data_IF_586514601006
#
_entry.id   IF_586514601006
#
_cell.length_a   1.000
_cell.length_b   1.000
_cell.length_c   1.000
_cell.angle_alpha   90.00
_cell.angle_beta   90.00
_cell.angle_gamma   90.00
#
_symmetry.space_group_name_H-M   'P 1'
#
loop_
_entity.id
_entity.type
_entity.pdbx_description
1 polymer ?
#
# COMPACT_ATOMS: atom_id res chain seq x y z
N UNK A 1 -35.07 -11.84 -39.87
CA UNK A 1 -33.68 -10.96 -39.89
C UNK A 1 -33.15 -10.22 -38.58
N UNK A 2 -34.58 -9.86 -38.08
CA UNK A 2 -35.07 -8.83 -37.13
C UNK A 2 -34.14 -9.21 -35.23
N UNK A 3 -35.16 -10.65 -35.54
CA UNK A 3 -34.42 -11.83 -34.23
C UNK A 3 -32.75 -11.87 -33.63
N UNK A 4 -31.92 -11.25 -34.60
CA UNK A 4 -30.72 -11.82 -34.69
C UNK A 4 -29.86 -10.96 -34.09
N UNK A 5 -30.39 -9.58 -34.12
CA UNK A 5 -29.42 -8.60 -34.06
C UNK A 5 -29.68 -8.19 -32.55
N UNK A 6 -30.30 -8.65 -31.72
CA UNK A 6 -30.35 -8.28 -30.48
C UNK A 6 -29.51 -8.79 -29.50
N UNK A 7 -28.77 -10.13 -29.73
CA UNK A 7 -27.88 -10.80 -29.00
C UNK A 7 -26.18 -10.10 -30.16
N UNK A 8 -26.21 -9.97 -30.91
CA UNK A 8 -25.57 -9.38 -31.49
C UNK A 8 -24.62 -7.51 -31.13
N UNK A 9 -26.03 -7.11 -31.22
CA UNK A 9 -25.69 -5.77 -30.39
C UNK A 9 -25.29 -5.89 -28.92
N UNK A 10 -25.80 -6.47 -28.27
CA UNK A 10 -25.25 -7.34 -27.13
C UNK A 10 -24.12 -7.54 -26.88
N UNK A 11 -23.57 -8.57 -27.45
CA UNK A 11 -22.23 -9.03 -27.37
C UNK A 11 -21.30 -7.82 -28.07
N UNK A 12 -21.57 -6.78 -28.57
CA UNK A 12 -20.51 -5.70 -29.58
C UNK A 12 -20.61 -4.44 -27.91
N UNK A 13 -21.97 -4.20 -27.29
CA UNK A 13 -21.65 -3.82 -26.39
C UNK A 13 -20.67 -4.28 -25.20
N UNK A 14 -21.27 -5.52 -25.08
CA UNK A 14 -20.22 -6.05 -23.73
C UNK A 14 -19.01 -5.65 -24.38
N UNK A 15 -18.32 -6.40 -25.67
CA UNK A 15 -17.19 -6.52 -25.85
C UNK A 15 -16.23 -4.82 -25.49
N UNK A 16 -17.32 -3.87 -26.23
CA UNK A 16 -17.09 -2.20 -25.84
C UNK A 16 -16.57 -2.10 -24.32
N UNK A 17 -17.68 -2.58 -23.23
CA UNK A 17 -17.29 -2.14 -22.18
C UNK A 17 -15.97 -3.19 -21.35
N UNK A 18 -16.02 -4.12 -22.17
CA UNK A 18 -14.68 -4.69 -21.16
C UNK A 18 -13.38 -3.97 -21.73
N UNK A 19 -13.61 -3.50 -23.11
CA UNK A 19 -12.21 -2.98 -23.59
C UNK A 19 -12.01 -1.57 -22.90
N UNK A 20 -12.73 -0.87 -22.66
CA UNK A 20 -12.85 0.32 -21.88
C UNK A 20 -12.43 -0.09 -19.88
N UNK A 21 -13.25 -1.17 -19.56
CA UNK A 21 -12.41 -1.30 -18.42
C UNK A 21 -11.58 -1.95 -18.28
N UNK A 22 -10.70 -2.80 -19.44
CA UNK A 22 -9.22 -2.82 -19.66
C UNK A 22 -8.80 -1.90 -19.43
N UNK A 23 -8.85 -0.67 -20.49
CA UNK A 23 -7.82 0.42 -20.92
C UNK A 23 -7.75 1.09 -19.53
N UNK A 24 -8.89 1.19 -18.73
CA UNK A 24 -8.90 2.43 -17.51
C UNK A 24 -8.10 1.01 -16.22
N UNK A 25 -8.33 -0.21 -16.31
CA UNK A 25 -7.29 -0.89 -15.45
C UNK A 25 -6.20 -0.52 -15.55
N UNK A 26 -5.58 -0.63 -16.80
CA UNK A 26 -4.15 -0.61 -17.37
C UNK A 26 -3.84 0.83 -17.04
N UNK A 27 -4.47 2.13 -17.93
CA UNK A 27 -4.11 3.41 -17.33
C UNK A 27 -4.06 3.72 -15.76
N UNK A 28 -5.01 2.77 -15.04
CA UNK A 28 -4.73 3.01 -13.59
C UNK A 28 -3.12 2.66 -12.35
N UNK A 29 -3.16 1.35 -13.41
CA UNK A 29 -1.92 0.80 -12.92
C UNK A 29 -0.47 1.44 -13.55
N UNK A 30 -0.41 1.96 -14.22
CA UNK A 30 0.64 3.08 -15.03
C UNK A 30 0.30 4.48 -14.09
N UNK A 31 -0.31 4.93 -13.90
CA UNK A 31 -0.67 6.36 -12.88
C UNK A 31 0.27 5.41 -11.56
N UNK A 32 0.00 4.23 -10.87
CA UNK A 32 0.67 3.57 -9.85
C UNK A 32 1.48 3.43 -9.75
N UNK A 33 2.00 2.87 -10.97
CA UNK A 33 3.24 2.62 -11.11
C UNK A 33 4.33 3.86 -11.12
N UNK A 34 4.14 4.88 -11.81
CA UNK A 34 4.52 6.11 -12.06
C UNK A 34 4.75 6.83 -10.80
N UNK A 35 3.61 7.18 -9.88
CA UNK A 35 3.19 7.37 -8.50
C UNK A 35 4.16 6.86 -7.53
N UNK A 36 4.69 5.56 -7.44
CA UNK A 36 5.55 4.87 -7.11
C UNK A 36 6.73 4.87 -6.90
N UNK A 37 7.36 5.02 -8.73
CA UNK A 37 8.71 5.38 -8.96
C UNK A 37 9.14 6.70 -8.46
N UNK A 38 7.91 7.93 -8.21
CA UNK A 38 8.41 9.17 -7.72
C UNK A 38 8.53 9.17 -6.26
N UNK A 39 7.71 8.39 -5.66
CA UNK A 39 7.97 8.28 -4.14
C UNK A 39 9.21 7.42 -3.52
N UNK A 40 9.88 6.52 -4.43
CA UNK A 40 10.92 6.22 -4.36
C UNK A 40 12.21 6.94 -4.66
N UNK A 41 11.86 7.62 -5.96
CA UNK A 41 13.10 8.19 -6.18
C UNK A 41 13.63 9.10 -5.98
N UNK A 42 12.19 10.06 -5.23
CA UNK A 42 12.14 11.88 -4.61
C UNK A 42 12.59 11.62 -3.41
N UNK A 43 11.91 10.64 -2.55
CA UNK A 43 12.21 10.27 -0.93
C UNK A 43 13.13 9.52 -1.03
N UNK A 44 13.44 8.11 -1.18
CA UNK A 44 14.54 7.48 -0.24
C UNK A 44 15.66 7.75 -1.65
N UNK A 45 15.68 8.27 -2.55
CA UNK A 45 16.91 7.89 -3.42
C UNK A 45 17.78 9.15 -3.03
N UNK A 46 17.89 10.28 -2.68
CA UNK A 46 18.11 11.50 -1.95
C UNK A 46 18.46 11.41 -0.48
N UNK A 47 17.74 10.41 0.41
CA UNK A 47 18.00 9.97 1.51
C UNK A 47 19.14 8.79 1.45
N UNK A 48 18.62 7.69 1.18
CA UNK A 48 20.05 6.84 0.89
C UNK A 48 21.29 7.32 0.44
N UNK A 49 21.62 8.16 -0.47
CA UNK A 49 22.97 8.74 -1.16
C UNK A 49 23.23 9.70 0.55
N UNK A 50 22.85 10.48 1.02
CA UNK A 50 23.14 10.89 1.76
C UNK A 50 23.75 10.47 3.23
N UNK A 51 23.05 9.41 3.64
CA UNK A 51 23.31 8.31 3.83
C UNK A 51 24.53 7.71 4.25
N UNK A 52 25.16 7.24 2.82
CA UNK A 52 26.17 6.88 2.17
C UNK A 52 27.71 7.75 2.37
N UNK A 53 26.72 8.86 2.64
CA UNK A 53 28.22 10.06 2.21
C UNK A 53 28.63 10.27 3.62
N UNK A 54 27.57 10.24 4.62
CA UNK A 54 27.64 10.28 5.76
C UNK A 54 28.67 9.33 6.76
N UNK A 55 28.33 8.22 5.94
CA UNK A 55 28.76 6.97 6.31
C UNK A 55 30.47 6.89 6.04
N UNK A 56 30.95 7.63 5.22
CA UNK A 56 32.27 7.06 4.58
C UNK A 56 32.89 8.51 5.67
N UNK A 57 31.89 9.49 5.70
CA UNK A 57 33.02 10.85 6.16
C UNK A 57 32.90 10.36 7.69
N UNK A 58 32.12 10.03 8.16
CA UNK A 58 32.38 9.17 9.46
C UNK A 58 33.61 7.91 9.71
N UNK A 59 33.47 7.48 8.33
CA UNK A 59 34.92 6.26 8.40
C UNK A 59 35.86 7.07 8.67
N UNK A 60 36.01 8.61 7.69
CA UNK A 60 37.26 8.71 7.50
C UNK A 60 37.87 10.03 8.79
N UNK A 61 36.43 10.06 9.76
CA UNK A 61 37.09 10.80 11.24
C UNK A 61 37.70 10.11 12.27
N UNK A 62 37.34 8.95 11.75
CA UNK A 62 36.79 7.59 13.18
C UNK A 62 38.90 8.07 14.13
N UNK A 63 39.86 8.17 13.11
CA UNK A 63 40.69 8.48 13.99
C UNK A 63 41.11 10.11 14.30
N UNK A 64 40.85 10.91 13.64
CA UNK A 64 41.30 12.38 13.61
C UNK A 64 40.10 13.09 14.54
N UNK A 65 38.95 12.46 14.73
CA UNK A 65 37.99 13.73 14.81
C UNK A 65 36.93 12.29 15.24
N UNK A 66 36.74 11.45 16.22
CA UNK A 66 36.37 10.70 16.96
C UNK A 66 34.95 10.71 17.14
N UNK A 67 34.87 12.23 17.96
CA UNK A 67 33.67 12.68 18.61
C UNK A 67 32.59 13.25 17.16
N UNK A 68 33.22 13.99 16.47
CA UNK A 68 32.38 14.10 15.11
C UNK A 68 31.86 12.95 14.50
N UNK A 69 32.59 11.67 14.35
CA UNK A 69 32.64 10.56 13.90
C UNK A 69 31.20 9.57 14.14
N UNK A 70 31.13 9.58 15.50
CA UNK A 70 30.02 9.37 16.43
C UNK A 70 28.77 10.10 16.41
N UNK A 71 28.74 11.16 15.95
CA UNK A 71 27.70 12.29 15.70
C UNK A 71 27.06 11.77 14.43
N UNK A 72 28.15 11.60 13.79
CA UNK A 72 27.72 11.35 12.28
C UNK A 72 26.92 9.94 12.06
N UNK A 73 27.91 8.55 12.60
CA UNK A 73 27.06 7.59 13.11
C UNK A 73 25.73 7.32 13.80
N UNK A 74 25.59 8.59 15.09
CA UNK A 74 24.33 8.48 15.11
C UNK A 74 23.03 9.08 14.40
N UNK A 75 23.82 10.45 13.71
CA UNK A 75 22.88 10.89 12.69
C UNK A 75 22.56 9.73 11.40
N UNK A 76 23.53 8.89 11.01
CA UNK A 76 23.28 7.67 10.27
C UNK A 76 22.34 6.97 10.59
N UNK A 77 22.58 6.26 11.67
CA UNK A 77 21.73 5.18 12.62
C UNK A 77 19.62 5.41 12.11
N UNK A 78 19.68 6.97 13.11
CA UNK A 78 18.17 7.71 12.98
C UNK A 78 18.11 8.15 11.79
N UNK A 79 18.99 8.75 10.54
CA UNK A 79 17.91 8.69 9.58
C UNK A 79 17.57 7.76 8.60
N UNK A 80 18.26 6.33 9.14
CA UNK A 80 17.94 4.91 8.40
C UNK A 80 16.95 4.30 9.31
N UNK A 81 16.73 4.29 10.77
CA UNK A 81 15.52 3.95 11.00
C UNK A 81 14.18 5.02 10.16
N UNK A 82 14.29 5.97 9.90
CA UNK A 82 13.36 7.11 9.41
C UNK A 82 12.97 6.52 7.92
N UNK A 83 14.11 6.17 7.18
CA UNK A 83 14.18 5.49 5.50
C UNK A 83 13.28 4.12 5.50
N UNK A 84 13.71 3.44 6.72
CA UNK A 84 12.68 2.29 6.97
C UNK A 84 11.20 2.35 7.64
N UNK A 85 11.02 3.60 7.87
CA UNK A 85 9.67 3.62 8.26
C UNK A 85 9.22 4.36 7.12
N UNK A 86 9.44 4.88 6.22
CA UNK A 86 9.06 5.80 5.04
C UNK A 86 9.17 4.35 3.94
N UNK A 87 10.12 3.27 3.90
CA UNK A 87 9.41 2.27 2.66
C UNK A 87 8.42 1.38 3.06
N UNK A 88 8.47 1.16 5.08
CA UNK A 88 7.16 0.47 5.30
C UNK A 88 5.65 1.40 4.74
N UNK A 89 5.64 2.26 5.47
CA UNK A 89 4.39 3.25 4.64
C UNK A 89 4.57 3.17 3.06
N UNK A 90 5.56 2.91 2.62
CA UNK A 90 4.91 2.68 0.69
C UNK A 90 4.56 1.21 0.46
N UNK A 91 5.11 0.74 1.06
CA UNK A 91 4.80 -1.54 1.16
C UNK A 91 3.62 -1.40 1.73
N UNK A 92 3.24 -0.63 2.71
CA UNK A 92 1.82 -0.49 3.15
C UNK A 92 1.10 -0.42 2.55
N UNK A 93 1.20 0.78 0.97
CA UNK A 93 0.37 1.40 0.42
C UNK A 93 0.18 0.58 -0.76
N UNK A 94 0.74 -0.30 -1.25
CA UNK A 94 0.97 -1.49 -2.15
C UNK A 94 0.75 -2.40 -1.62
N UNK A 95 0.56 -3.40 -0.53
CA UNK A 95 0.18 -4.82 -0.01
C UNK A 95 0.49 -4.52 1.76
N UNK A 96 -0.95 -4.69 2.07
CA UNK A 96 -0.62 -4.96 3.21
C UNK A 96 -0.23 -6.02 3.99
N UNK A 97 1.15 -5.84 5.17
CA UNK A 97 1.43 -7.27 5.53
C UNK A 97 0.84 -7.97 6.56
N UNK A 98 -1.07 -7.12 7.03
CA UNK A 98 -1.48 -7.73 7.90
C UNK A 98 -2.34 -9.01 6.54
N UNK A 99 -2.19 -8.65 5.27
CA UNK A 99 -2.40 -9.98 4.43
C UNK A 99 -1.38 -11.29 4.53
N UNK A 100 -0.32 -11.22 4.81
CA UNK A 100 1.03 -12.04 4.67
C UNK A 100 1.01 -12.34 6.10
N UNK A 101 0.36 -12.14 7.21
CA UNK A 101 0.76 -12.48 7.75
C UNK A 101 -0.92 -13.38 9.10
N UNK A 102 -1.52 -12.64 8.66
CA UNK A 102 -3.02 -13.37 8.99
C UNK A 102 -4.34 -13.57 7.83
N UNK A 103 -3.74 -13.40 6.24
CA UNK A 103 -4.50 -13.69 5.47
C UNK A 103 -5.62 -12.45 5.49
N UNK A 104 -7.03 -12.33 4.42
CA UNK A 104 -7.95 -11.56 4.69
C UNK A 104 -8.48 -11.45 5.55
N UNK A 105 -8.98 -12.43 6.13
CA UNK A 105 -9.92 -12.32 7.19
C UNK A 105 -9.43 -11.96 8.67
N UNK A 106 -8.48 -12.44 8.66
CA UNK A 106 -7.35 -11.69 9.74
C UNK A 106 -7.12 -10.41 9.86
N UNK A 107 -6.87 -9.68 8.75
CA UNK A 107 -6.49 -8.53 8.58
C UNK A 107 -7.51 -7.55 8.53
N UNK A 108 -8.58 -7.55 8.24
CA UNK A 108 -9.82 -6.98 8.39
C UNK A 108 -10.56 -6.96 9.93
N UNK A 109 -10.24 -8.79 10.53
CA UNK A 109 -10.35 -8.34 11.83
C UNK A 109 -9.69 -7.51 12.73
N UNK A 110 -8.63 -7.44 12.63
CA UNK A 110 -7.34 -6.36 13.22
C UNK A 110 -8.01 -4.94 12.99
N UNK A 111 -7.87 -4.50 11.96
CA UNK A 111 -8.20 -3.53 11.31
C UNK A 111 -9.99 -2.83 11.91
N UNK A 112 -10.68 -4.09 12.12
CA UNK A 112 -12.26 -3.85 12.65
C UNK A 112 -12.27 -3.72 14.25
N UNK A 113 -11.04 -4.17 14.70
CA UNK A 113 -10.56 -4.08 16.17
C UNK A 113 -10.04 -2.71 16.57
N UNK A 114 -9.16 -2.19 16.33
CA UNK A 114 -8.31 -1.13 16.22
C UNK A 114 -9.14 0.24 16.11
N UNK A 115 -9.72 0.11 14.91
CA UNK A 115 -11.02 1.28 14.63
C UNK A 115 -12.50 1.39 15.57
N UNK A 116 -12.89 0.72 16.39
CA UNK A 116 -13.07 0.00 16.82
C UNK A 116 -12.95 0.99 18.10
N UNK A 117 -12.00 0.21 18.49
CA UNK A 117 -10.96 0.72 20.00
C UNK A 117 -10.91 2.28 20.32
N UNK A 118 -10.44 3.06 18.78
CA UNK A 118 -10.36 4.16 18.30
C UNK A 118 -11.34 4.79 18.60
N UNK A 119 -12.96 4.47 18.14
CA UNK A 119 -13.78 5.53 18.03
C UNK A 119 -14.56 5.03 18.82
N UNK A 120 -14.69 3.75 19.47
CA UNK A 120 -16.17 3.62 20.34
C UNK A 120 -17.22 2.96 19.50
N UNK A 121 -16.71 2.71 18.19
CA UNK A 121 -18.00 2.05 17.20
C UNK A 121 -18.08 0.69 17.20
N UNK A 122 -18.82 -0.44 17.79
CA UNK A 122 -18.83 -1.69 17.58
C UNK A 122 -18.88 -2.34 15.60
N UNK A 123 -18.05 -2.93 15.51
CA UNK A 123 -17.77 -3.40 14.19
C UNK A 123 -17.56 -4.84 14.17
N UNK A 124 -18.65 -5.83 13.52
CA UNK A 124 -18.75 -6.96 13.82
C UNK A 124 -18.23 -7.70 12.34
N UNK A 125 -17.15 -8.38 12.02
CA UNK A 125 -16.68 -8.92 10.85
C UNK A 125 -17.52 -10.61 10.98
N UNK A 126 -17.88 -10.68 9.91
CA UNK A 126 -18.89 -11.96 9.86
C UNK A 126 -18.22 -12.00 8.53
N UNK A 127 -17.34 -13.44 8.25
CA UNK A 127 -16.44 -14.10 7.14
C UNK A 127 -16.78 -15.82 7.46
N UNK A 128 -16.65 -16.44 6.60
CA UNK A 128 -16.59 -18.03 6.32
C UNK A 128 -14.85 -17.92 7.25
N UNK A 129 -14.92 -19.67 7.90
CA UNK A 129 -13.81 -19.87 8.36
C UNK A 129 -12.74 -20.33 7.55
N UNK A 130 -13.17 -20.28 6.68
CA UNK A 130 -11.96 -20.28 5.00
C UNK A 130 -12.64 -19.12 4.04
N UNK A 131 -11.92 -18.85 3.80
CA UNK A 131 -12.18 -17.91 2.16
C UNK A 131 -11.61 -18.82 0.89
N UNK A 132 -12.54 -19.00 -0.49
CA UNK A 132 -11.78 -19.39 -1.13
C UNK A 132 -10.67 -19.03 -1.46
N UNK A 133 -9.69 -19.84 -2.15
CA UNK A 133 -8.68 -19.23 -3.21
C UNK A 133 -8.58 -17.76 -4.05
N UNK A 134 -7.77 -16.68 -3.20
CA UNK A 134 -7.71 -15.70 -4.04
C UNK A 134 -6.82 -15.01 -4.67
N UNK A 135 -6.68 -14.41 -5.79
CA UNK A 135 -5.44 -14.18 -6.06
C UNK A 135 -5.29 -13.25 -5.37
N UNK A 136 -3.78 -12.46 -4.98
CA UNK A 136 -3.14 -11.77 -4.50
C UNK A 136 -3.93 -10.17 -4.35
N UNK A 137 -4.10 -9.93 -5.70
CA UNK A 137 -4.48 -8.75 -6.25
C UNK A 137 -6.05 -8.95 -5.85
N UNK A 138 -7.00 -9.46 -5.37
CA UNK A 138 -8.16 -9.13 -5.25
C UNK A 138 -8.29 -9.47 -3.71
N UNK A 139 -7.22 -10.03 -3.08
CA UNK A 139 -7.25 -9.38 -1.17
C UNK A 139 -7.05 -8.74 -1.25
N UNK A 140 -6.14 -8.00 -1.75
CA UNK A 140 -5.77 -6.46 -1.68
C UNK A 140 -6.91 -5.67 -1.94
N UNK A 141 -7.37 -5.52 -2.60
CA UNK A 141 -8.41 -4.67 -3.06
C UNK A 141 -9.85 -4.89 -2.44
N UNK A 142 -10.30 -6.27 -1.92
CA UNK A 142 -11.20 -6.47 -0.90
C UNK A 142 -10.57 -5.84 0.54
N UNK A 143 -9.32 -5.62 0.91
CA UNK A 143 -9.24 -5.05 2.56
C UNK A 143 -9.30 -3.77 2.01
N UNK A 144 -8.38 -3.24 0.63
CA UNK A 144 -8.71 -1.56 0.59
C UNK A 144 -10.61 -1.11 0.62
N UNK A 145 -11.07 -1.66 -0.11
CA UNK A 145 -12.44 -1.45 0.12
C UNK A 145 -13.34 -1.41 1.00
N UNK A 146 -12.75 -2.61 1.83
CA UNK A 146 -13.55 -2.85 3.28
C UNK A 146 -13.08 -1.44 4.27
N UNK A 147 -11.53 -1.60 4.02
CA UNK A 147 -10.79 -0.09 5.14
C UNK A 147 -11.60 0.87 4.85
N UNK A 148 -11.87 1.23 3.79
CA UNK A 148 -12.16 2.36 2.92
C UNK A 148 -13.73 2.64 3.20
N UNK A 149 -14.59 1.51 3.16
CA UNK A 149 -15.71 1.99 3.39
C UNK A 149 -15.80 1.94 5.38
N UNK A 150 -15.38 1.28 6.11
CA UNK A 150 -15.27 1.17 7.62
C UNK A 150 -14.79 2.65 7.85
N UNK A 151 -13.77 3.06 7.56
CA UNK A 151 -13.21 4.86 7.98
C UNK A 151 -13.91 5.72 7.28
N UNK A 152 -14.81 5.61 5.92
CA UNK A 152 -15.99 6.27 5.52
C UNK A 152 -17.55 6.53 6.90
N UNK A 153 -17.36 5.38 7.26
CA UNK A 153 -18.38 5.07 8.27
C UNK A 153 -18.37 5.76 9.79
N UNK A 154 -17.05 5.69 9.96
CA UNK A 154 -16.54 6.53 10.82
C UNK A 154 -16.83 8.33 11.16
N UNK A 155 -15.98 8.31 9.48
CA UNK A 155 -16.06 9.42 9.44
C UNK A 155 -17.58 10.41 9.19
N UNK A 156 -18.74 9.30 8.71
CA UNK A 156 -19.68 10.18 7.82
C UNK A 156 -20.98 9.67 8.80
N UNK A 157 -20.95 8.75 9.66
CA UNK A 157 -22.35 7.70 9.55
C UNK A 157 -22.85 8.44 11.39
N UNK A 158 -21.41 9.42 11.83
CA UNK A 158 -22.15 10.33 13.03
C UNK A 158 -22.56 11.93 12.99
#
# INVERSE_FOLDING_TARGET
LARQAGPAVHAARLTVDLQHSRQQLVFTREEERRRLRRDLHDGLGPQLASLSLKADTARNLVEEDPATAARLLFDVKTQTQDAIGDIRRLVHGLWPPALDQLGLAGALSEQASALSSANGVQIVLAAPEALPSLSAAVEVAAYRIVTEALTNVVRHAG
#
